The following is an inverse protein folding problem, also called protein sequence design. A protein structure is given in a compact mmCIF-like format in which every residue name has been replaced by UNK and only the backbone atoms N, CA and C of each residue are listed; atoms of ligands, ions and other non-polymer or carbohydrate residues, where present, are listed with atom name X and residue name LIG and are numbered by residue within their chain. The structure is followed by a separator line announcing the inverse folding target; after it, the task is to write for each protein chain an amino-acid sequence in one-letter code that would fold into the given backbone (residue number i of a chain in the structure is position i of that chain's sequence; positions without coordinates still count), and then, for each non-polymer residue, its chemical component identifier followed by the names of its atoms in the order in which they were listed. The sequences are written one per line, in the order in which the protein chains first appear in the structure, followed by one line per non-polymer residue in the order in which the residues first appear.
data_IF_340711359568
#
_entry.id   IF_340711359568
#
_cell.length_a   1.000
_cell.length_b   1.000
_cell.length_c   1.000
_cell.angle_alpha   90.00
_cell.angle_beta   90.00
_cell.angle_gamma   90.00
#
_symmetry.space_group_name_H-M   'P 1'
#
loop_
_entity.id
_entity.type
_entity.pdbx_description
1 polymer ?
#
# COMPACT_ATOMS: atom_id res chain seq x y z
N UNK A 1 -11.01 7.95 41.92
CA UNK A 1 -10.21 6.36 41.92
C UNK A 1 -10.02 5.94 40.43
N UNK A 2 -8.83 6.03 40.11
CA UNK A 2 -8.14 5.78 39.00
C UNK A 2 -8.31 4.42 37.92
N UNK A 3 -9.55 4.07 37.97
CA UNK A 3 -10.11 2.55 37.81
C UNK A 3 -9.64 2.29 36.57
N UNK A 4 -9.98 3.62 35.23
CA UNK A 4 -9.81 3.41 34.03
C UNK A 4 -8.48 3.22 33.33
N UNK A 5 -7.31 4.08 34.19
CA UNK A 5 -6.11 3.60 33.39
C UNK A 5 -5.06 2.29 33.32
N UNK A 6 -5.77 1.38 34.69
CA UNK A 6 -5.31 0.59 35.22
C UNK A 6 -6.11 -0.29 34.02
N UNK A 7 -7.04 0.07 33.65
CA UNK A 7 -8.03 -1.17 32.64
C UNK A 7 -7.81 -1.54 31.45
N UNK A 8 -6.92 -0.61 30.63
CA UNK A 8 -6.49 -0.77 29.63
C UNK A 8 -4.93 -1.04 29.15
N UNK A 9 -4.25 -0.79 29.85
CA UNK A 9 -2.70 -1.24 30.15
C UNK A 9 -1.76 -0.49 29.45
N UNK A 10 -1.81 0.60 29.19
CA UNK A 10 -1.35 1.46 27.97
C UNK A 10 0.06 1.43 28.42
N UNK A 11 1.11 2.00 27.91
CA UNK A 11 2.14 2.27 28.14
C UNK A 11 2.12 3.79 28.26
N UNK A 12 2.81 4.05 29.27
CA UNK A 12 3.83 5.76 28.74
C UNK A 12 3.56 6.43 28.09
N UNK A 13 4.95 5.30 26.87
CA UNK A 13 4.43 5.63 25.55
C UNK A 13 3.42 6.13 24.51
N UNK A 14 2.78 5.44 24.88
CA UNK A 14 1.32 5.08 24.57
C UNK A 14 0.76 6.20 24.81
N UNK A 15 0.67 6.39 26.41
CA UNK A 15 -0.50 7.97 26.90
C UNK A 15 0.41 8.99 26.23
N UNK A 16 1.62 8.88 26.32
CA UNK A 16 2.53 10.17 25.80
C UNK A 16 2.01 10.87 24.56
N UNK A 17 1.42 9.89 23.76
CA UNK A 17 1.48 9.48 22.04
C UNK A 17 0.08 10.43 22.25
N UNK A 18 -1.35 9.96 23.05
CA UNK A 18 -2.45 9.89 23.42
C UNK A 18 -2.51 11.56 23.66
N UNK A 19 -2.01 12.01 24.49
CA UNK A 19 -1.84 13.69 24.90
C UNK A 19 -1.63 14.61 24.11
N UNK A 20 -0.81 14.13 23.16
CA UNK A 20 -0.24 14.76 21.81
C UNK A 20 -1.23 14.78 21.29
N UNK A 21 -1.83 14.17 20.87
CA UNK A 21 -3.03 14.13 19.79
C UNK A 21 -4.36 14.75 20.41
N UNK A 22 -4.98 14.91 21.85
CA UNK A 22 -5.44 15.51 22.39
C UNK A 22 -5.58 17.02 21.74
N UNK A 23 -4.05 17.60 22.11
CA UNK A 23 -3.79 18.90 21.89
C UNK A 23 -3.74 19.40 20.64
N UNK A 24 -4.36 18.65 19.46
CA UNK A 24 -4.29 18.91 18.19
C UNK A 24 -3.39 18.47 17.24
N UNK A 25 -2.23 17.80 17.94
CA UNK A 25 -1.34 17.41 16.96
C UNK A 25 -1.41 16.20 16.05
N UNK A 26 -0.83 16.32 14.81
CA UNK A 26 -1.18 14.98 13.91
C UNK A 26 -0.14 14.12 14.13
N UNK A 27 0.03 12.70 13.83
CA UNK A 27 1.19 11.81 13.79
C UNK A 27 2.28 12.62 13.48
N UNK A 28 2.52 13.56 12.02
CA UNK A 28 3.42 13.97 11.62
C UNK A 28 4.08 15.12 12.90
N UNK A 29 3.40 16.39 12.88
CA UNK A 29 4.08 16.76 14.58
C UNK A 29 4.39 16.03 15.63
N UNK A 30 2.82 15.08 16.08
CA UNK A 30 4.16 14.65 17.07
C UNK A 30 4.93 13.68 17.13
N UNK A 31 5.52 13.30 15.65
CA UNK A 31 6.60 12.29 15.03
C UNK A 31 7.90 13.12 15.65
N UNK A 32 7.63 14.61 15.16
CA UNK A 32 8.93 15.96 15.38
C UNK A 32 9.10 15.95 16.59
N UNK A 33 8.12 16.48 17.44
CA UNK A 33 8.16 16.28 19.02
C UNK A 33 8.80 15.56 19.86
N UNK A 34 8.68 14.14 19.35
CA UNK A 34 8.83 13.47 20.38
C UNK A 34 10.39 12.68 19.59
N UNK A 35 11.18 13.07 18.27
CA UNK A 35 11.75 12.77 18.04
C UNK A 35 11.72 11.52 17.40
N UNK A 36 10.45 11.29 17.26
CA UNK A 36 10.70 10.04 16.41
C UNK A 36 10.24 9.51 15.23
N UNK A 37 9.87 8.69 14.55
CA UNK A 37 9.31 8.44 13.01
C UNK A 37 8.17 7.89 13.64
N UNK A 38 7.37 8.50 11.60
CA UNK A 38 6.07 8.52 11.79
C UNK A 38 5.27 7.21 12.13
N UNK A 39 5.84 6.65 11.65
CA UNK A 39 6.06 4.58 11.55
C UNK A 39 5.36 4.52 13.05
N UNK A 40 6.27 4.58 14.06
CA UNK A 40 6.40 4.40 15.41
C UNK A 40 5.45 5.08 16.18
N UNK A 41 4.91 6.64 16.08
CA UNK A 41 3.89 6.87 16.37
C UNK A 41 2.82 6.26 16.30
N UNK A 42 2.68 5.76 14.56
CA UNK A 42 1.44 5.15 14.18
C UNK A 42 0.98 3.75 14.89
N UNK A 43 1.93 2.75 14.80
CA UNK A 43 2.30 1.87 15.79
C UNK A 43 1.62 2.11 17.41
N UNK A 44 2.16 3.06 17.84
CA UNK A 44 1.53 3.26 19.41
C UNK A 44 -0.02 3.82 19.16
N UNK A 45 -0.20 4.62 17.98
CA UNK A 45 -1.57 4.75 18.23
C UNK A 45 -2.57 3.73 17.93
N UNK A 46 -1.48 2.50 17.17
CA UNK A 46 -2.79 0.75 16.40
C UNK A 46 -2.85 0.47 18.27
N UNK A 47 -1.57 0.35 18.83
CA UNK A 47 -1.85 -0.36 20.12
C UNK A 47 -2.87 -0.13 21.17
N UNK A 48 -2.62 1.62 21.06
CA UNK A 48 -3.57 2.23 22.17
C UNK A 48 -4.64 1.85 21.86
N UNK A 49 -5.27 2.31 20.75
CA UNK A 49 -6.81 2.04 20.12
C UNK A 49 -7.12 0.47 20.19
N UNK A 50 -6.36 -0.24 20.03
CA UNK A 50 -6.58 -2.38 20.32
C UNK A 50 -6.73 -2.43 21.60
N UNK A 51 -5.68 -1.68 22.54
CA UNK A 51 -6.01 -2.10 23.96
C UNK A 51 -7.51 -1.10 24.53
N UNK A 52 -7.72 0.12 24.24
CA UNK A 52 -8.77 0.39 24.28
C UNK A 52 -10.37 -0.01 23.28
N UNK A 53 -10.38 -1.04 22.78
CA UNK A 53 -11.05 -1.11 21.73
C UNK A 53 -11.97 -0.12 20.77
N UNK A 54 -11.31 1.08 20.76
CA UNK A 54 -11.79 1.96 19.64
C UNK A 54 -11.36 2.30 18.67
N UNK A 55 -12.14 2.71 17.81
CA UNK A 55 -12.02 3.12 15.97
C UNK A 55 -11.20 4.24 15.62
N UNK A 56 -10.77 5.04 16.66
CA UNK A 56 -10.25 6.45 16.12
C UNK A 56 -9.45 6.87 17.34
N UNK A 57 -8.60 6.75 17.15
CA UNK A 57 -6.96 7.47 17.98
C UNK A 57 -7.36 8.78 18.46
N UNK A 58 -8.84 9.59 17.69
CA UNK A 58 -9.00 10.93 18.63
C UNK A 58 -10.59 10.59 19.24
N UNK A 59 -10.44 9.31 19.17
CA UNK A 59 -11.45 8.63 20.53
C UNK A 59 -10.99 8.35 21.69
N UNK A 60 -9.99 7.34 21.23
CA UNK A 60 -9.23 7.24 22.42
C UNK A 60 -8.21 8.06 22.96
N UNK A 61 -8.09 9.35 22.36
CA UNK A 61 -7.03 10.34 22.90
C UNK A 61 -8.21 11.21 24.15
N UNK A 62 -9.50 11.39 23.92
CA UNK A 62 -10.62 11.92 24.91
C UNK A 62 -10.82 10.70 25.70
N UNK A 63 -10.91 9.32 25.34
CA UNK A 63 -11.19 9.05 26.96
C UNK A 63 -9.96 8.80 27.59
N UNK A 64 -8.97 9.25 27.35
CA UNK A 64 -7.73 9.33 28.16
C UNK A 64 -7.97 10.32 28.45
N UNK A 65 -8.03 11.52 28.47
CA UNK A 65 -8.19 12.76 28.74
C UNK A 65 -9.21 12.74 29.64
N UNK A 66 -10.52 12.12 29.62
CA UNK A 66 -11.60 11.72 30.33
C UNK A 66 -11.16 11.10 31.35
N UNK A 67 -10.33 9.71 31.66
CA UNK A 67 -9.47 9.42 32.70
C UNK A 67 -9.01 9.99 33.47
N UNK A 68 -7.63 10.41 33.06
CA UNK A 68 -6.59 11.81 33.49
C UNK A 68 -7.48 12.82 33.76
N UNK A 69 -8.35 13.51 33.57
CA UNK A 69 -8.80 14.62 34.32
C UNK A 69 -9.52 14.43 35.53
N UNK A 70 -10.50 13.20 35.76
CA UNK A 70 -10.53 12.51 37.08
C UNK A 70 -9.90 12.71 38.19
N UNK A 71 -8.54 13.09 38.34
CA UNK A 71 -7.53 12.84 38.99
C UNK A 71 -6.59 14.19 39.27
N UNK A 72 -6.34 15.45 38.16
CA UNK A 72 -5.90 16.95 38.43
C UNK A 72 -6.68 18.04 38.55
N UNK A 73 -5.96 19.05 39.65
CA UNK A 73 -7.38 19.81 39.39
C UNK A 73 -6.92 20.59 38.01
N UNK A 74 -7.88 21.66 37.89
CA UNK A 74 -8.04 22.66 36.72
C UNK A 74 -6.67 23.11 36.63
N UNK A 75 -6.10 23.75 35.77
CA UNK A 75 -5.13 24.91 35.06
C UNK A 75 -6.28 25.47 33.92
N UNK A 76 -6.54 26.85 34.41
CA UNK A 76 -7.67 27.29 33.31
C UNK A 76 -6.95 27.40 31.78
N UNK A 77 -7.74 27.13 30.90
CA UNK A 77 -7.09 27.26 29.16
C UNK A 77 -6.04 28.83 29.12
N UNK A 78 -5.09 28.75 28.97
CA UNK A 78 -4.17 29.65 28.42
C UNK A 78 -5.10 30.25 26.87
N UNK A 79 -6.05 30.97 26.91
CA UNK A 79 -6.76 31.76 25.97
C UNK A 79 -4.97 32.76 25.77
N UNK A 80 -4.25 32.07 24.75
CA UNK A 80 -3.55 33.75 24.47
C UNK A 80 -4.43 34.12 23.18
N UNK A 81 -4.85 35.39 22.96
CA UNK A 81 -5.17 36.20 22.52
C UNK A 81 -5.03 36.71 20.90
N UNK A 82 -5.73 37.24 20.00
CA UNK A 82 -5.70 38.18 19.30
C UNK A 82 -4.11 38.55 19.05
N UNK A 83 -3.42 37.68 17.42
CA UNK A 83 -2.99 38.74 16.33
C UNK A 83 -3.86 39.07 15.57
N UNK A 84 -3.72 40.70 15.81
CA UNK A 84 -4.83 41.40 14.95
C UNK A 84 -4.26 40.99 13.28
N UNK A 85 -5.27 41.18 12.91
CA UNK A 85 -5.55 41.49 11.44
C UNK A 85 -4.69 42.37 10.86
N UNK A 86 -3.62 42.20 9.98
CA UNK A 86 -3.59 43.84 9.57
C UNK A 86 -4.18 43.56 8.22
N UNK A 87 -4.44 45.18 8.35
CA UNK A 87 -5.62 45.96 7.48
C UNK A 87 -5.42 45.94 5.81
N UNK A 88 -6.89 45.93 5.43
CA UNK A 88 -6.85 46.27 3.88
C UNK A 88 -6.32 45.99 2.48
N UNK A 89 -6.10 45.56 2.16
CA UNK A 89 -6.07 46.29 0.72
C UNK A 89 -7.27 45.49 -0.46
N UNK A 90 -8.13 45.77 -0.78
CA UNK A 90 -8.99 46.53 -1.71
C UNK A 90 -9.77 45.13 -2.51
N UNK A 91 -11.11 45.33 -1.89
CA UNK A 91 -11.85 44.48 -2.57
C UNK A 91 -11.94 45.22 -3.95
N UNK A 92 -12.06 43.92 -5.13
CA UNK A 92 -13.07 44.79 -6.15
C UNK A 92 -14.44 44.16 -6.20
N UNK A 93 -15.21 44.48 -6.30
CA UNK A 93 -16.79 43.92 -6.28
C UNK A 93 -17.27 43.65 -8.08
N UNK A 94 -17.52 42.55 -7.94
CA UNK A 94 -19.02 42.29 -8.75
C UNK A 94 -20.37 41.55 -8.66
N UNK A 95 -21.29 41.94 -8.08
CA UNK A 95 -22.66 41.63 -8.54
C UNK A 95 -22.90 39.77 -8.26
N UNK A 96 -23.51 39.83 -7.25
CA UNK A 96 -25.10 38.91 -7.31
C UNK A 96 -25.61 38.28 -8.20
N UNK A 97 -26.21 37.16 -8.05
CA UNK A 97 -27.88 36.98 -7.62
C UNK A 97 -28.10 35.12 -7.66
N UNK A 98 -29.08 35.31 -6.34
CA UNK A 98 -30.02 34.16 -6.22
C UNK A 98 -29.85 33.17 -5.51
N UNK A 99 -30.81 32.94 -4.61
CA UNK A 99 -31.84 31.36 -4.65
C UNK A 99 -31.42 30.56 -3.48
N UNK A 100 -31.67 30.12 -2.17
CA UNK A 100 -32.47 29.42 -1.10
C UNK A 100 -32.06 28.19 -0.96
N UNK A 101 -32.50 27.17 0.46
CA UNK A 101 -31.64 26.42 1.08
C UNK A 101 -32.47 24.97 0.95
N UNK A 102 -31.33 24.02 1.23
CA UNK A 102 -31.60 22.97 1.83
C UNK A 102 -31.59 21.49 0.69
N UNK A 103 -30.63 20.74 1.18
CA UNK A 103 -31.06 19.19 0.81
C UNK A 103 -30.13 18.40 -0.61
N UNK A 104 -28.92 18.07 0.19
CA UNK A 104 -28.46 16.91 -0.53
C UNK A 104 -28.13 16.03 0.59
N UNK A 105 -28.34 14.70 0.95
CA UNK A 105 -28.61 13.94 -0.54
C UNK A 105 -28.22 12.29 0.34
N UNK A 106 -29.06 11.72 0.92
CA UNK A 106 -28.80 10.66 1.77
C UNK A 106 -27.97 9.48 0.61
N UNK A 107 -26.39 9.55 0.90
CA UNK A 107 -25.66 8.55 0.01
C UNK A 107 -26.13 7.06 0.19
N UNK A 108 -26.65 6.59 -1.30
CA UNK A 108 -26.95 5.25 -1.32
C UNK A 108 -25.68 4.41 -1.14
N UNK A 109 -25.54 4.21 -0.39
CA UNK A 109 -24.56 2.74 0.30
C UNK A 109 -24.42 1.55 -0.83
N UNK A 110 -23.24 1.34 -1.50
CA UNK A 110 -23.47 0.25 -2.26
C UNK A 110 -21.85 -0.43 -1.42
N UNK A 111 -22.03 -1.68 -0.93
CA UNK A 111 -20.93 -2.30 -0.83
C UNK A 111 -19.87 -2.90 -1.37
N UNK A 112 -18.65 -2.43 -1.38
CA UNK A 112 -17.51 -3.04 -1.96
C UNK A 112 -17.24 -3.91 -1.36
N UNK A 113 -17.01 -5.18 -1.82
CA UNK A 113 -15.91 -5.79 -1.10
C UNK A 113 -15.21 -5.93 -2.64
N UNK A 114 -13.83 -5.38 -1.35
CA UNK A 114 -12.79 -5.87 -2.02
C UNK A 114 -11.57 -6.04 -0.87
N UNK A 115 -11.33 -7.27 -0.41
CA UNK A 115 -10.14 -7.41 -0.11
C UNK A 115 -8.77 -6.81 0.13
N UNK A 116 -8.91 -6.29 1.12
CA UNK A 116 -7.76 -5.57 1.69
C UNK A 116 -6.38 -5.83 2.43
N UNK A 117 -5.92 -6.43 1.43
CA UNK A 117 -3.99 -7.38 2.00
C UNK A 117 -3.28 -6.86 0.41
N UNK A 118 -3.01 -5.41 -0.45
CA UNK A 118 -2.08 -5.47 -1.16
C UNK A 118 -1.55 -4.03 -0.39
N UNK A 119 -0.32 -3.98 -0.58
CA UNK A 119 1.21 -3.36 -0.20
C UNK A 119 0.75 -1.57 -0.86
N UNK A 120 1.19 -0.91 0.16
CA UNK A 120 1.93 0.10 -0.20
C UNK A 120 3.34 -0.16 -0.49
N UNK A 121 3.97 1.00 -1.67
CA UNK A 121 3.90 1.70 -2.11
C UNK A 121 4.66 1.80 -3.40
N UNK A 122 4.85 2.84 -4.39
CA UNK A 122 5.29 3.65 -4.57
C UNK A 122 4.77 4.72 -5.62
N UNK A 123 4.62 5.70 -5.89
CA UNK A 123 4.42 6.71 -6.63
C UNK A 123 5.38 7.76 -6.36
N UNK A 124 6.24 7.66 -7.92
CA UNK A 124 7.19 8.91 -8.31
C UNK A 124 7.18 8.70 -9.77
N UNK A 125 6.88 9.40 -10.69
CA UNK A 125 6.88 10.64 -10.72
C UNK A 125 7.97 11.38 -12.32
N UNK A 126 7.36 11.84 -13.45
CA UNK A 126 7.92 13.10 -13.90
C UNK A 126 6.66 13.56 -14.88
N UNK A 127 6.98 14.75 -15.39
CA UNK A 127 6.25 15.66 -15.80
C UNK A 127 6.54 15.56 -17.64
N UNK A 128 5.79 15.70 -17.98
CA UNK A 128 5.06 16.67 -19.95
C UNK A 128 6.66 16.85 -20.59
N UNK A 129 6.37 16.66 -21.73
CA UNK A 129 7.17 17.50 -22.76
C UNK A 129 6.09 17.29 -24.45
N UNK A 130 5.73 18.11 -24.85
CA UNK A 130 5.13 18.30 -26.31
C UNK A 130 6.13 18.22 -27.54
N UNK A 131 4.73 17.34 -28.74
CA UNK A 131 5.43 17.47 -29.91
C UNK A 131 6.45 17.18 -30.51
N UNK A 132 6.85 16.14 -31.62
CA UNK A 132 6.13 16.04 -32.82
C UNK A 132 6.33 14.95 -33.73
N UNK A 133 5.34 14.68 -34.39
CA UNK A 133 4.92 13.66 -35.31
C UNK A 133 5.93 13.23 -36.28
N UNK A 134 6.39 12.12 -36.19
CA UNK A 134 7.61 11.95 -37.23
C UNK A 134 6.85 10.59 -37.82
N UNK A 135 6.78 11.16 -39.29
CA UNK A 135 6.51 10.09 -40.14
C UNK A 135 8.16 9.12 -40.52
N UNK A 136 8.30 8.03 -39.75
CA UNK A 136 9.55 7.67 -39.97
C UNK A 136 9.08 6.36 -41.27
N UNK A 137 9.63 6.45 -41.96
CA UNK A 137 9.41 5.26 -43.09
C UNK A 137 9.26 3.76 -41.97
N UNK A 138 8.83 3.59 -42.32
CA UNK A 138 8.97 1.91 -41.75
C UNK A 138 10.43 0.97 -42.56
N UNK A 139 11.30 0.78 -41.37
CA UNK A 139 11.72 -0.44 -41.55
C UNK A 139 11.35 -0.95 -40.14
N UNK A 140 11.34 -2.58 -40.93
CA UNK A 140 10.79 -3.92 -40.33
C UNK A 140 11.84 -3.77 -38.77
N UNK A 141 10.70 -3.71 -37.77
CA UNK A 141 11.52 -3.76 -36.52
C UNK A 141 12.48 -4.92 -36.23
N UNK A 142 13.18 -4.75 -36.48
CA UNK A 142 14.86 -5.05 -35.69
C UNK A 142 14.48 -5.26 -34.11
N UNK A 143 13.51 -5.96 -33.22
CA UNK A 143 13.61 -6.25 -32.32
C UNK A 143 15.01 -6.15 -31.27
N UNK A 144 14.61 -4.37 -30.88
CA UNK A 144 16.30 -4.28 -29.69
C UNK A 144 16.88 -5.79 -29.00
N UNK A 145 18.19 -5.87 -29.27
CA UNK A 145 18.74 -6.94 -28.85
C UNK A 145 18.74 -7.32 -27.63
N UNK A 146 19.05 -6.12 -27.08
CA UNK A 146 18.70 -6.09 -25.61
C UNK A 146 17.61 -6.89 -24.98
N UNK A 147 16.42 -6.49 -25.29
CA UNK A 147 15.20 -7.39 -25.03
C UNK A 147 15.26 -8.91 -25.44
N UNK A 148 15.28 -8.76 -26.32
CA UNK A 148 15.88 -10.66 -26.79
C UNK A 148 16.43 -11.29 -26.07
N UNK A 149 18.10 -10.54 -25.46
CA UNK A 149 19.04 -11.00 -24.76
C UNK A 149 18.05 -11.43 -23.25
N UNK A 150 17.65 -9.98 -23.04
CA UNK A 150 16.80 -10.15 -21.63
C UNK A 150 15.57 -11.72 -21.39
N UNK A 151 14.98 -11.42 -22.54
CA UNK A 151 13.97 -12.38 -22.60
C UNK A 151 14.28 -13.84 -23.02
N UNK A 152 15.50 -13.80 -23.14
CA UNK A 152 16.52 -15.07 -23.37
C UNK A 152 17.25 -15.44 -21.99
N UNK A 153 17.17 -14.67 -20.86
CA UNK A 153 17.63 -14.72 -19.80
C UNK A 153 17.47 -15.72 -19.10
N UNK A 154 18.23 -16.76 -18.12
CA UNK A 154 17.91 -17.62 -17.16
C UNK A 154 17.05 -17.72 -16.53
N UNK A 155 16.61 -16.21 -16.01
CA UNK A 155 16.11 -15.93 -15.01
C UNK A 155 14.23 -16.00 -15.36
N UNK A 156 14.23 -15.08 -16.76
CA UNK A 156 13.12 -15.02 -17.52
C UNK A 156 12.65 -16.31 -17.87
N UNK A 157 13.56 -17.08 -18.09
CA UNK A 157 12.78 -18.83 -18.56
C UNK A 157 12.64 -19.64 -17.68
N UNK A 158 13.31 -19.49 -16.39
CA UNK A 158 12.83 -20.24 -15.26
C UNK A 158 11.30 -19.37 -14.59
N UNK A 159 11.36 -18.28 -14.75
CA UNK A 159 9.67 -17.75 -14.39
C UNK A 159 8.86 -18.29 -15.43
N UNK A 160 9.33 -18.03 -16.66
CA UNK A 160 8.17 -18.54 -17.36
C UNK A 160 7.77 -20.14 -17.73
N UNK A 161 8.93 -20.87 -17.40
CA UNK A 161 8.15 -22.56 -16.71
C UNK A 161 7.98 -22.89 -15.62
N UNK A 162 8.32 -21.87 -14.26
CA UNK A 162 7.53 -21.98 -13.09
C UNK A 162 5.64 -21.71 -13.20
N UNK A 163 5.54 -20.35 -14.33
CA UNK A 163 3.89 -20.10 -14.19
C UNK A 163 3.58 -21.33 -15.17
N UNK A 164 4.44 -21.97 -16.13
CA UNK A 164 3.65 -23.27 -16.89
C UNK A 164 3.22 -24.39 -15.88
N UNK A 165 4.36 -24.36 -14.79
CA UNK A 165 3.42 -25.29 -13.91
C UNK A 165 2.07 -24.92 -13.01
N UNK A 166 2.26 -23.58 -12.45
CA UNK A 166 1.13 -23.23 -12.35
C UNK A 166 -0.49 -22.78 -13.56
N UNK A 167 0.05 -22.84 -14.52
CA UNK A 167 -1.19 -22.79 -15.75
C UNK A 167 -1.79 -24.17 -15.77
N UNK A 168 -0.88 -25.13 -15.52
CA UNK A 168 -1.18 -26.93 -15.55
C UNK A 168 -2.11 -27.58 -14.47
N UNK A 169 -2.43 -26.49 -13.52
CA UNK A 169 -2.72 -26.49 -12.00
C UNK A 169 -1.79 -27.71 -11.23
N UNK A 170 -0.32 -27.80 -11.53
CA UNK A 170 0.33 -28.57 -10.74
C UNK A 170 1.24 -27.74 -9.24
N UNK A 171 0.13 -27.63 -8.70
CA UNK A 171 0.15 -26.68 -7.63
C UNK A 171 1.55 -26.92 -6.17
N UNK A 172 2.05 -28.20 -6.49
CA UNK A 172 2.86 -28.77 -5.19
C UNK A 172 4.23 -28.61 -6.26
N UNK A 173 4.30 -28.65 -7.46
CA UNK A 173 5.65 -28.43 -8.03
C UNK A 173 5.98 -27.04 -7.65
N UNK A 174 4.72 -26.41 -8.51
CA UNK A 174 5.21 -24.65 -8.63
C UNK A 174 5.39 -24.35 -6.89
N UNK A 175 5.03 -24.70 -6.21
CA UNK A 175 5.14 -24.97 -4.44
C UNK A 175 6.46 -25.12 -4.12
N UNK A 176 6.74 -26.43 -4.68
CA UNK A 176 8.57 -26.74 -4.21
C UNK A 176 9.34 -25.92 -5.25
N UNK A 177 9.40 -25.37 -6.39
CA UNK A 177 9.81 -24.29 -6.94
C UNK A 177 9.76 -23.15 -6.13
N UNK A 178 9.30 -22.61 -4.90
CA UNK A 178 9.42 -21.27 -4.56
C UNK A 178 10.64 -21.24 -3.61
N UNK A 179 11.21 -20.29 -2.72
CA UNK A 179 11.93 -20.20 -2.17
C UNK A 179 11.80 -20.51 -0.55
N UNK A 180 12.79 -20.57 -0.15
CA UNK A 180 12.75 -20.83 1.79
C UNK A 180 11.81 -19.94 2.54
N UNK A 181 11.70 -18.90 2.58
CA UNK A 181 11.40 -17.29 2.75
C UNK A 181 10.03 -17.54 2.21
N UNK A 182 9.45 -18.09 1.14
CA UNK A 182 7.87 -18.43 0.92
C UNK A 182 7.30 -19.27 1.61
N UNK A 183 8.01 -20.60 1.18
CA UNK A 183 7.99 -21.89 2.32
C UNK A 183 7.77 -21.82 3.47
N UNK A 184 8.01 -20.79 4.07
CA UNK A 184 8.04 -20.71 5.83
C UNK A 184 7.08 -20.02 6.35
N UNK A 185 6.69 -19.06 5.49
CA UNK A 185 5.14 -17.80 5.41
C UNK A 185 3.79 -18.35 4.57
N UNK A 186 4.06 -19.60 3.98
CA UNK A 186 2.95 -19.75 3.07
C UNK A 186 3.00 -21.48 3.47
N UNK A 187 1.47 -22.20 3.40
CA UNK A 187 1.77 -23.51 3.38
C UNK A 187 1.35 -23.71 1.55
N UNK A 188 1.52 -25.11 1.39
CA UNK A 188 1.30 -25.67 -0.07
C UNK A 188 -0.34 -25.56 -0.20
N UNK A 189 -1.47 -26.13 0.74
CA UNK A 189 -2.68 -25.73 0.82
C UNK A 189 -3.27 -24.82 0.46
N UNK A 190 -2.69 -23.30 1.39
CA UNK A 190 -3.17 -21.75 1.32
C UNK A 190 -2.58 -21.71 -0.40
N UNK A 191 -1.42 -21.98 -0.74
CA UNK A 191 -1.15 -21.76 -2.05
C UNK A 191 -1.99 -22.40 -3.26
N UNK A 192 -2.58 -23.37 -2.94
CA UNK A 192 -3.43 -24.24 -3.83
C UNK A 192 -4.35 -23.39 -3.97
N UNK A 193 -5.12 -23.37 -2.91
CA UNK A 193 -6.61 -22.50 -2.30
C UNK A 193 -6.69 -21.77 -2.97
N UNK A 194 -5.26 -20.31 -2.78
CA UNK A 194 -5.24 -18.84 -3.65
C UNK A 194 -5.60 -18.99 -5.22
N UNK A 195 -4.47 -20.19 -5.34
CA UNK A 195 -4.16 -20.14 -7.28
C UNK A 195 -5.44 -20.75 -7.94
N UNK A 196 -6.15 -21.25 -7.30
CA UNK A 196 -7.43 -21.67 -7.57
C UNK A 196 -8.46 -20.97 -7.49
N UNK A 197 -8.78 -20.14 -6.57
CA UNK A 197 -9.87 -19.12 -6.64
C UNK A 197 -9.20 -17.58 -7.59
N UNK A 198 -8.03 -17.87 -7.75
CA UNK A 198 -7.19 -16.54 -8.81
C UNK A 198 -7.57 -16.99 -10.06
N UNK A 199 -7.04 -18.04 -10.18
CA UNK A 199 -6.64 -18.67 -11.73
C UNK A 199 -8.00 -18.97 -12.63
N UNK A 200 -8.75 -19.84 -11.81
CA UNK A 200 -10.20 -20.57 -12.55
C UNK A 200 -10.76 -19.29 -13.43
N UNK A 201 -11.38 -18.23 -12.59
CA UNK A 201 -11.81 -17.61 -12.85
C UNK A 201 -11.64 -16.66 -14.34
N UNK A 202 -9.93 -16.56 -14.28
CA UNK A 202 -9.36 -16.25 -15.49
C UNK A 202 -9.43 -16.90 -16.49
N UNK A 203 -9.52 -18.47 -16.38
CA UNK A 203 -9.63 -19.10 -17.54
C UNK A 203 -8.06 -19.82 -18.55
N UNK A 204 -8.21 -20.38 -19.23
CA UNK A 204 -7.17 -20.75 -19.47
C UNK A 204 -5.87 -19.68 -20.39
N UNK A 205 -4.68 -19.61 -20.44
CA UNK A 205 -3.79 -18.89 -21.10
C UNK A 205 -4.06 -18.78 -22.31
N UNK A 206 -4.14 -17.71 -23.24
CA UNK A 206 -4.10 -17.83 -24.61
C UNK A 206 -2.82 -17.46 -25.01
N UNK A 207 -2.33 -16.58 -24.56
CA UNK A 207 -0.67 -16.34 -24.96
C UNK A 207 -0.11 -15.39 -23.54
N UNK A 208 1.14 -15.62 -23.66
CA UNK A 208 2.37 -14.73 -22.42
C UNK A 208 3.19 -14.45 -23.17
N UNK A 209 3.67 -13.11 -23.06
CA UNK A 209 4.49 -12.45 -23.66
C UNK A 209 5.33 -11.27 -22.77
N UNK A 210 7.25 -11.86 -22.56
CA UNK A 210 7.68 -10.64 -21.84
C UNK A 210 7.45 -9.98 -22.44
N UNK A 211 7.66 -8.43 -21.49
CA UNK A 211 7.84 -7.27 -20.97
C UNK A 211 8.63 -6.47 -20.97
N UNK A 212 9.31 -7.19 -19.65
CA UNK A 212 10.36 -6.48 -18.95
C UNK A 212 11.03 -7.73 -17.73
N UNK A 213 12.60 -7.20 -17.67
CA UNK A 213 13.06 -8.02 -16.59
C UNK A 213 13.44 -6.53 -15.46
N UNK A 214 14.04 -6.47 -14.77
CA UNK A 214 14.02 -5.50 -13.69
C UNK A 214 15.07 -6.08 -12.33
N UNK A 215 16.14 -5.80 -12.25
CA UNK A 215 17.11 -5.61 -10.73
C UNK A 215 16.85 -4.83 -9.63
N UNK A 216 15.81 -5.44 -8.74
CA UNK A 216 15.25 -4.90 -7.66
C UNK A 216 16.74 -5.22 -6.53
N UNK A 217 17.75 -4.11 -6.16
CA UNK A 217 19.03 -4.33 -5.01
C UNK A 217 18.15 -4.74 -3.70
N UNK A 218 18.25 -5.52 -3.04
CA UNK A 218 17.86 -5.56 -1.21
C UNK A 218 19.06 -6.45 -0.91
N UNK A 219 19.32 -5.51 0.13
CA UNK A 219 20.52 -6.69 0.68
C UNK A 219 19.97 -8.05 1.31
N UNK A 220 20.40 -9.22 1.45
CA UNK A 220 22.01 -9.63 0.88
C UNK A 220 21.89 -10.13 -0.64
N UNK A 221 20.99 -10.20 -1.48
CA UNK A 221 21.35 -10.96 -2.78
C UNK A 221 20.27 -10.67 -3.73
N UNK A 222 19.29 -9.55 -3.38
CA UNK A 222 18.54 -8.49 -4.11
C UNK A 222 17.50 -9.61 -4.70
N UNK A 223 16.57 -9.00 -5.50
CA UNK A 223 15.38 -9.72 -6.59
C UNK A 223 15.89 -9.59 -7.93
N UNK A 224 15.24 -10.64 -8.83
CA UNK A 224 15.05 -10.10 -10.18
C UNK A 224 13.31 -10.42 -10.29
N UNK A 225 13.35 -9.30 -11.16
CA UNK A 225 11.64 -9.24 -11.13
C UNK A 225 11.35 -9.10 -12.41
N UNK A 226 10.96 -10.13 -12.87
CA UNK A 226 10.45 -10.66 -14.57
C UNK A 226 8.75 -10.09 -14.95
N UNK A 227 8.15 -9.47 -16.00
CA UNK A 227 6.93 -9.40 -16.21
C UNK A 227 6.37 -9.59 -17.16
N UNK A 228 5.29 -10.21 -17.35
CA UNK A 228 4.60 -10.87 -18.49
C UNK A 228 3.33 -9.97 -18.40
N UNK A 229 3.03 -10.01 -20.27
CA UNK A 229 1.84 -9.51 -20.75
C UNK A 229 0.92 -10.83 -21.04
N UNK A 230 0.36 -11.47 -20.24
CA UNK A 230 -0.81 -12.29 -20.27
C UNK A 230 -2.02 -12.48 -20.89
N UNK A 231 -2.59 -13.21 -22.26
CA UNK A 231 -4.06 -12.76 -22.52
C UNK A 231 -4.64 -14.12 -21.44
N UNK A 232 -5.43 -13.96 -20.83
CA UNK A 232 -6.69 -15.49 -20.56
C UNK A 232 -7.87 -15.36 -21.19
N UNK A 233 -8.43 -16.32 -21.18
CA UNK A 233 -9.93 -16.34 -21.99
C UNK A 233 -10.96 -15.49 -21.47
N UNK A 234 -10.74 -15.08 -20.18
CA UNK A 234 -11.93 -14.30 -19.63
C UNK A 234 -10.77 -12.98 -18.64
N UNK A 235 -9.55 -12.55 -19.17
CA UNK A 235 -9.31 -11.54 -18.59
C UNK A 235 -7.88 -11.09 -20.02
N UNK A 236 -8.17 -10.20 -20.58
CA UNK A 236 -7.22 -9.65 -21.77
C UNK A 236 -6.13 -8.97 -21.13
N UNK A 237 -5.08 -8.87 -21.62
CA UNK A 237 -3.88 -7.72 -20.94
C UNK A 237 -3.21 -8.13 -19.63
N UNK A 238 -3.88 -8.90 -19.02
CA UNK A 238 -3.15 -8.99 -17.33
C UNK A 238 -1.83 -8.63 -17.40
N UNK A 239 -1.62 -8.65 -16.10
CA UNK A 239 0.76 -8.33 -16.58
C UNK A 239 1.03 -9.47 -15.01
N UNK A 240 1.44 -10.55 -15.17
CA UNK A 240 1.93 -11.26 -14.75
C UNK A 240 3.61 -10.89 -14.01
N UNK A 241 3.57 -10.50 -12.54
CA UNK A 241 4.98 -9.85 -12.46
C UNK A 241 5.33 -11.14 -11.43
N UNK A 242 6.74 -11.91 -11.83
CA UNK A 242 7.56 -12.94 -10.94
C UNK A 242 8.61 -12.38 -10.40
N UNK A 243 8.75 -12.48 -9.27
CA UNK A 243 9.92 -11.96 -8.39
C UNK A 243 10.60 -13.43 -7.87
N UNK A 244 12.15 -13.27 -7.92
CA UNK A 244 12.66 -14.28 -8.01
C UNK A 244 14.08 -14.22 -7.55
N UNK A 245 14.55 -15.01 -6.58
CA UNK A 245 15.62 -14.41 -5.56
C UNK A 245 16.80 -15.65 -5.56
N UNK A 246 18.11 -15.60 -5.57
CA UNK A 246 19.16 -16.84 -5.90
C UNK A 246 19.23 -17.16 -4.37
N UNK A 247 19.07 -18.50 -4.30
CA UNK A 247 19.23 -19.52 -3.29
C UNK A 247 19.90 -20.63 -3.54
N UNK A 248 20.90 -20.79 -2.96
CA UNK A 248 21.99 -22.06 -3.04
C UNK A 248 22.65 -22.25 -4.38
N UNK A 249 22.62 -20.77 -5.07
CA UNK A 249 23.23 -21.00 -6.56
C UNK A 249 21.94 -21.17 -7.74
N UNK A 250 20.88 -21.81 -7.46
CA UNK A 250 19.18 -21.73 -8.08
C UNK A 250 18.68 -20.36 -7.91
N UNK A 251 17.67 -19.91 -8.96
CA UNK A 251 17.06 -18.90 -8.72
C UNK A 251 15.51 -20.05 -8.58
N UNK A 252 14.89 -19.24 -7.99
CA UNK A 252 13.56 -19.47 -6.58
C UNK A 252 13.01 -18.26 -6.80
N UNK A 253 11.23 -18.89 -6.88
CA UNK A 253 10.73 -18.02 -7.11
C UNK A 253 10.26 -17.36 -5.19
N UNK A 254 10.40 -16.00 -5.24
CA UNK A 254 9.75 -15.45 -3.86
C UNK A 254 8.51 -14.80 -3.69
N UNK A 255 7.91 -14.50 -5.14
CA UNK A 255 6.23 -14.60 -5.18
C UNK A 255 5.68 -14.29 -6.73
N UNK A 256 4.74 -14.28 -6.97
CA UNK A 256 3.62 -13.19 -7.96
C UNK A 256 2.88 -12.60 -7.74
N UNK A 257 2.31 -11.67 -8.57
CA UNK A 257 1.04 -11.21 -8.70
C UNK A 257 0.40 -11.29 -10.26
N UNK A 258 -0.59 -10.93 -10.17
CA UNK A 258 -1.67 -10.81 -11.58
C UNK A 258 -2.37 -9.63 -11.61
N UNK A 259 -2.07 -8.78 -12.22
CA UNK A 259 -2.54 -7.13 -11.79
C UNK A 259 -3.78 -6.78 -13.15
#
# INVERSE_FOLDING_TARGET
MPVNELLWGLTEKEKQTLRLIVRGHDAKSAARSLGLSVHTINERLREARRKMAVSSSREAARLLLDAEGEGVPAHPPIFLEDTVIGEDAARSQVDQAGALPGGAGRARRRPWIITGVLLMSIALGLLALTTLSQVSTTSPPVPSSASAAAESSEVAQTARQWLTLIDQGRWEESYKGTGSAFQKLNSLQVWAATNEKVRVPLGPVISRTFLRQENLPAPPYGYEVVKFRTSFANKADAVETVSLSRQDGSWRVAGVTIE
#
